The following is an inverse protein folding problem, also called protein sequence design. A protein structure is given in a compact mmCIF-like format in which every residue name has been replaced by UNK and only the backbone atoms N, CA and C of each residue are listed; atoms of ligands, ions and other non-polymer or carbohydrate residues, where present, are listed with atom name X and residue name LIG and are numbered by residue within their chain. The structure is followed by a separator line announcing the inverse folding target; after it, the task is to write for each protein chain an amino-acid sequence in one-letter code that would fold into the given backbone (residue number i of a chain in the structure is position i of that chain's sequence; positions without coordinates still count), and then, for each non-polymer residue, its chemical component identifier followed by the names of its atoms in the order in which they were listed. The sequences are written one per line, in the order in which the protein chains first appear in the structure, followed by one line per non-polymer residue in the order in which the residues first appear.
data_IF_617719490227
#
_entry.id   IF_617719490227
#
_cell.length_a   1.000
_cell.length_b   1.000
_cell.length_c   1.000
_cell.angle_alpha   90.00
_cell.angle_beta   90.00
_cell.angle_gamma   90.00
#
_symmetry.space_group_name_H-M   'P 1'
#
loop_
_entity.id
_entity.type
_entity.pdbx_description
1 polymer ?
#
# COMPACT_ATOMS: atom_id res chain seq x y z
N UNK A 1 23.92 4.86 1.35
CA UNK A 1 23.94 3.21 1.38
C UNK A 1 25.31 3.52 0.27
N UNK A 2 26.32 2.46 0.38
CA UNK A 2 27.45 2.05 -0.50
C UNK A 2 26.19 1.64 -2.34
N UNK A 3 27.00 2.52 -3.06
CA UNK A 3 25.83 2.40 -3.94
C UNK A 3 26.02 1.32 -5.25
N UNK A 4 26.63 0.26 -4.88
CA UNK A 4 26.58 -1.06 -5.48
C UNK A 4 25.80 -2.40 -5.27
N UNK A 5 24.59 -1.74 -4.16
CA UNK A 5 24.03 -3.03 -3.61
C UNK A 5 22.27 -2.46 -4.09
N UNK A 6 22.12 -1.30 -4.64
CA UNK A 6 20.32 -0.78 -4.92
C UNK A 6 20.72 -0.43 -6.23
N UNK A 7 19.33 -0.14 -6.60
CA UNK A 7 19.04 0.02 -8.12
C UNK A 7 18.61 1.54 -8.30
N UNK A 8 18.03 2.21 -9.51
CA UNK A 8 18.12 3.32 -9.18
C UNK A 8 16.66 4.06 -8.46
N UNK A 9 15.92 2.94 -7.94
CA UNK A 9 14.68 3.39 -7.03
C UNK A 9 15.21 3.16 -5.88
N UNK A 10 16.41 3.22 -5.39
CA UNK A 10 16.77 2.44 -4.23
C UNK A 10 16.39 1.10 -3.44
N UNK A 11 16.59 -0.03 -4.43
CA UNK A 11 15.71 -1.07 -3.61
C UNK A 11 16.98 -2.31 -4.06
N UNK A 12 16.88 -2.92 -2.96
CA UNK A 12 17.93 -3.76 -2.58
C UNK A 12 18.03 -4.57 -3.55
N UNK A 13 18.96 -4.56 -4.52
CA UNK A 13 19.29 -6.02 -5.42
C UNK A 13 19.89 -7.19 -4.86
N UNK A 14 21.03 -6.94 -3.79
CA UNK A 14 21.84 -7.89 -3.06
C UNK A 14 21.41 -8.53 -2.08
N UNK A 15 21.14 -9.75 -1.81
CA UNK A 15 20.26 -10.62 -1.00
C UNK A 15 21.08 -10.96 0.36
N UNK A 16 22.76 -10.95 0.12
CA UNK A 16 23.28 -11.02 1.69
C UNK A 16 23.74 -9.55 2.35
N UNK A 17 23.37 -8.59 1.69
CA UNK A 17 23.24 -7.53 2.13
C UNK A 17 22.21 -7.36 3.26
N UNK A 18 21.26 -7.38 3.18
CA UNK A 18 20.32 -7.28 3.98
C UNK A 18 20.18 -7.84 5.28
N UNK A 19 20.88 -9.63 5.33
CA UNK A 19 21.00 -10.09 6.62
C UNK A 19 22.34 -9.62 7.19
N UNK A 20 23.22 -8.83 6.43
CA UNK A 20 24.56 -8.32 7.71
C UNK A 20 24.16 -7.21 8.05
N UNK A 21 23.56 -6.02 7.28
CA UNK A 21 23.03 -5.13 7.93
C UNK A 21 22.07 -5.29 8.96
N UNK A 22 21.29 -5.88 8.88
CA UNK A 22 20.31 -6.40 10.14
C UNK A 22 21.12 -7.06 11.41
N UNK A 23 22.35 -7.23 11.09
CA UNK A 23 23.10 -8.73 12.70
C UNK A 23 23.75 -6.63 12.94
N UNK A 24 24.63 -6.02 11.48
CA UNK A 24 24.92 -4.75 12.84
C UNK A 24 24.20 -3.89 13.08
N UNK A 25 22.65 -3.78 13.12
CA UNK A 25 21.79 -2.98 13.57
C UNK A 25 21.71 -3.72 15.05
N UNK A 26 21.41 -4.92 15.27
CA UNK A 26 20.91 -5.80 16.03
C UNK A 26 22.30 -5.79 17.12
N UNK A 27 23.80 -5.76 16.13
CA UNK A 27 25.49 -5.23 17.09
C UNK A 27 24.99 -4.22 17.96
N UNK A 28 24.81 -2.72 17.22
CA UNK A 28 24.48 -1.89 17.45
C UNK A 28 24.10 -1.55 18.79
N UNK A 29 22.68 -1.69 18.88
CA UNK A 29 21.71 -2.24 20.21
C UNK A 29 21.27 -1.01 20.76
N UNK A 30 21.33 0.37 20.44
CA UNK A 30 20.59 1.70 20.77
C UNK A 30 20.68 2.51 19.33
N UNK A 31 19.40 3.31 18.93
CA UNK A 31 19.44 4.17 17.96
C UNK A 31 19.04 5.77 18.61
N UNK A 32 19.17 6.74 17.40
CA UNK A 32 19.29 8.15 18.20
C UNK A 32 18.38 8.91 17.35
N UNK A 33 17.24 9.72 17.85
CA UNK A 33 16.39 10.53 17.00
C UNK A 33 17.33 11.29 16.07
N UNK A 34 17.53 11.43 14.59
CA UNK A 34 17.85 12.01 14.04
C UNK A 34 16.98 13.49 13.50
N UNK A 35 16.07 13.37 13.74
CA UNK A 35 14.99 14.43 13.55
C UNK A 35 13.36 13.83 13.46
N UNK A 36 12.40 14.65 13.69
CA UNK A 36 10.98 14.56 13.94
C UNK A 36 10.32 15.84 13.07
N UNK A 37 9.70 15.02 12.27
CA UNK A 37 8.69 15.75 11.47
C UNK A 37 6.71 15.79 12.22
N UNK A 38 6.62 16.75 12.03
CA UNK A 38 4.99 16.43 12.15
C UNK A 38 4.12 17.12 11.15
N UNK A 39 3.38 16.37 9.94
CA UNK A 39 2.76 17.21 9.35
C UNK A 39 0.93 17.10 9.16
N UNK A 40 0.67 18.04 9.48
CA UNK A 40 -1.17 17.80 9.33
C UNK A 40 -1.73 17.64 7.77
N UNK A 41 -1.84 16.22 7.64
CA UNK A 41 -2.52 16.20 6.40
C UNK A 41 -4.09 15.99 6.50
N UNK A 42 -4.33 16.40 5.60
CA UNK A 42 -6.23 16.82 5.14
C UNK A 42 -6.31 15.70 4.24
N UNK A 43 -7.21 14.64 3.76
CA UNK A 43 -7.21 13.89 2.87
C UNK A 43 -9.17 14.38 2.73
N UNK A 44 -8.89 14.66 1.66
CA UNK A 44 -10.49 15.26 1.03
C UNK A 44 -11.53 13.86 1.00
N UNK A 45 -13.03 13.74 1.30
CA UNK A 45 -13.51 12.59 0.95
C UNK A 45 -13.30 11.98 -0.28
N UNK A 46 -13.06 10.40 -0.68
CA UNK A 46 -13.28 9.91 -1.42
C UNK A 46 -13.81 10.55 -2.81
N UNK A 47 -13.96 10.61 -4.41
CA UNK A 47 -14.35 10.33 -5.09
C UNK A 47 -15.80 9.65 -5.05
N UNK A 48 -17.22 9.54 -5.81
CA UNK A 48 -18.42 8.74 -5.59
C UNK A 48 -17.42 7.46 -6.46
N UNK A 49 -18.35 6.27 -6.23
CA UNK A 49 -17.91 4.94 -7.22
C UNK A 49 -18.54 5.28 -8.77
N UNK A 50 -17.41 5.12 -9.62
CA UNK A 50 -18.03 4.96 -11.09
C UNK A 50 -17.83 3.25 -11.16
N UNK A 51 -18.79 2.64 -12.19
CA UNK A 51 -18.87 0.79 -11.64
C UNK A 51 -18.03 0.16 -11.22
N UNK A 52 -16.82 0.90 -12.34
CA UNK A 52 -15.10 0.08 -12.05
C UNK A 52 -14.98 0.07 -10.78
N UNK A 53 -15.20 1.35 -9.84
CA UNK A 53 -14.42 1.14 -8.57
C UNK A 53 -14.69 0.95 -7.93
N UNK A 54 -16.30 0.90 -7.94
CA UNK A 54 -17.64 -0.43 -7.50
C UNK A 54 -17.09 -1.56 -7.25
N UNK A 55 -16.75 -2.31 -8.32
CA UNK A 55 -16.33 -3.69 -8.64
C UNK A 55 -14.96 -3.89 -8.00
N UNK A 56 -14.21 -2.80 -8.28
CA UNK A 56 -13.20 -3.36 -7.88
C UNK A 56 -13.45 -3.21 -6.04
N UNK A 57 -13.92 -1.98 -5.26
CA UNK A 57 -14.22 -2.57 -4.26
C UNK A 57 -14.79 -3.44 -3.69
N UNK A 58 -15.94 -4.00 -3.88
CA UNK A 58 -16.63 -4.93 -3.67
C UNK A 58 -15.49 -6.34 -3.75
N UNK A 59 -15.10 -6.45 -5.08
CA UNK A 59 -13.88 -7.46 -5.09
C UNK A 59 -13.21 -7.78 -3.40
N UNK A 60 -12.15 -6.32 -3.47
CA UNK A 60 -11.59 -6.86 -2.03
C UNK A 60 -12.03 -6.76 -0.57
N UNK A 61 -13.33 -6.19 -0.91
CA UNK A 61 -13.90 -6.38 0.81
C UNK A 61 -15.01 -7.05 0.72
N UNK A 62 -15.47 -7.68 0.12
CA UNK A 62 -16.65 -8.24 0.05
C UNK A 62 -16.41 -9.93 -0.67
N UNK A 63 -15.52 -9.78 -1.54
CA UNK A 63 -15.32 -11.08 -2.47
C UNK A 63 -16.35 -11.35 -4.02
N UNK A 64 -16.56 -10.81 -3.95
CA UNK A 64 -17.58 -10.49 -5.46
C UNK A 64 -17.34 -10.18 -6.18
N UNK A 65 -17.16 -10.89 -7.92
CA UNK A 65 -16.91 -10.98 -8.70
C UNK A 65 -17.26 -9.67 -9.33
N UNK A 66 -17.23 -9.64 -11.09
CA UNK A 66 -18.04 -8.24 -11.44
C UNK A 66 -18.88 -8.48 -11.93
N UNK A 67 -19.74 -9.60 -12.13
CA UNK A 67 -20.76 -9.91 -12.60
C UNK A 67 -21.17 -10.04 -11.61
N UNK A 68 -21.70 -10.35 -10.35
CA UNK A 68 -22.57 -10.31 -9.15
C UNK A 68 -22.60 -8.95 -8.29
N UNK A 69 -21.55 -8.24 -8.60
CA UNK A 69 -21.70 -6.65 -8.39
C UNK A 69 -22.30 -5.99 -9.07
N UNK A 70 -22.41 -6.47 -10.42
CA UNK A 70 -23.16 -5.71 -11.58
C UNK A 70 -24.43 -6.06 -11.47
N UNK A 71 -24.79 -7.42 -11.16
CA UNK A 71 -26.34 -7.64 -10.51
C UNK A 71 -27.19 -6.88 -9.67
N UNK A 72 -26.14 -7.30 -8.93
CA UNK A 72 -26.78 -6.29 -7.56
C UNK A 72 -27.02 -4.58 -7.67
N UNK A 73 -26.21 -4.06 -8.50
CA UNK A 73 -25.98 -2.69 -8.84
C UNK A 73 -27.42 -2.29 -9.51
N UNK A 74 -27.59 -3.28 -10.51
CA UNK A 74 -28.75 -3.26 -11.11
C UNK A 74 -29.81 -3.42 -10.74
N UNK A 75 -30.04 -4.81 -9.91
CA UNK A 75 -31.46 -4.67 -8.99
C UNK A 75 -31.55 -3.68 -8.11
N UNK A 76 -30.36 -3.13 -7.41
CA UNK A 76 -30.53 -1.77 -6.47
C UNK A 76 -31.50 0.01 -7.32
N UNK A 77 -30.84 -0.03 -8.55
CA UNK A 77 -31.54 0.71 -9.76
C UNK A 77 -32.95 0.78 -10.17
N UNK A 78 -32.94 -0.58 -10.48
CA UNK A 78 -34.34 -0.94 -11.31
C UNK A 78 -35.04 -1.09 -10.40
N UNK A 79 -35.28 -1.99 -9.11
CA UNK A 79 -36.23 -2.33 -7.79
C UNK A 79 -36.66 -1.11 -7.32
N UNK A 80 -35.87 -0.33 -6.82
CA UNK A 80 -35.63 0.44 -5.21
C UNK A 80 -35.79 1.90 -6.51
#
# INVERSE_FOLDING_TARGET
PPDACTDDAGRCLRQPVAPQTMQQIRAAGSAHVVSVETERVREGPPLPFDLGTLQEVCSKQLGLDVQETLEIAQALYETH
#
